data_IF_830805008094
#
_entry.id   IF_830805008094
#
_cell.length_a   1.000
_cell.length_b   1.000
_cell.length_c   1.000
_cell.angle_alpha   90.00
_cell.angle_beta   90.00
_cell.angle_gamma   90.00
#
_symmetry.space_group_name_H-M   'P 1'
#
loop_
_entity.id
_entity.type
_entity.pdbx_description
1 polymer ?
#
# COMPACT_ATOMS: atom_id res chain seq x y z
N UNK A 1 21.01 50.39 20.29
CA UNK A 1 19.76 49.40 19.36
C UNK A 1 20.70 48.82 17.85
N UNK A 2 21.06 47.56 17.99
CA UNK A 2 21.51 47.01 16.84
C UNK A 2 20.82 46.35 16.20
N UNK A 3 20.12 46.06 14.58
CA UNK A 3 19.36 45.43 14.17
C UNK A 3 19.39 44.18 14.27
N UNK A 4 19.07 43.13 14.46
CA UNK A 4 18.55 41.67 15.14
C UNK A 4 18.06 41.02 13.32
N UNK A 5 18.81 40.91 12.65
CA UNK A 5 18.60 40.34 11.25
C UNK A 5 17.90 39.06 11.58
N UNK A 6 16.64 39.14 10.43
CA UNK A 6 15.73 38.25 11.04
C UNK A 6 15.61 36.92 9.66
N UNK A 7 16.30 36.25 9.59
CA UNK A 7 16.84 34.75 8.94
C UNK A 7 17.67 34.13 9.05
N UNK A 8 17.82 33.41 10.22
CA UNK A 8 18.26 32.45 10.28
C UNK A 8 17.48 31.22 10.82
N UNK A 9 15.95 31.38 9.66
CA UNK A 9 15.04 29.72 10.30
C UNK A 9 16.03 28.28 9.63
N UNK A 10 16.64 27.56 10.60
CA UNK A 10 17.45 26.90 10.80
C UNK A 10 16.85 25.74 9.71
N UNK A 11 17.18 26.40 8.46
CA UNK A 11 16.54 25.01 7.28
C UNK A 11 16.84 23.90 7.57
N UNK A 12 15.83 22.55 8.10
CA UNK A 12 16.30 20.94 8.40
C UNK A 12 16.33 20.78 7.35
N UNK A 13 17.57 20.23 6.40
CA UNK A 13 17.71 19.06 5.51
C UNK A 13 18.09 17.65 5.67
N UNK A 14 18.00 16.68 4.57
CA UNK A 14 18.18 15.07 4.73
C UNK A 14 19.15 15.47 3.44
N UNK A 15 20.56 15.45 3.84
CA UNK A 15 21.94 15.01 2.93
C UNK A 15 21.98 13.94 2.37
N UNK A 16 22.13 13.28 1.33
CA UNK A 16 22.99 12.35 0.80
C UNK A 16 24.28 12.29 0.32
N UNK A 17 25.05 11.80 1.35
CA UNK A 17 26.86 11.69 0.39
C UNK A 17 27.08 10.09 -0.23
N UNK A 18 27.73 10.66 -1.21
CA UNK A 18 28.08 9.55 -2.16
C UNK A 18 29.92 9.79 -2.31
N UNK A 19 30.67 8.88 -1.24
CA UNK A 19 31.87 9.03 -1.61
C UNK A 19 32.55 7.84 -2.84
N UNK A 20 33.54 8.18 -3.22
CA UNK A 20 34.23 7.64 -4.16
C UNK A 20 35.55 8.28 -4.35
N UNK A 21 36.19 8.08 -5.32
CA UNK A 21 37.21 8.88 -6.08
C UNK A 21 37.18 9.91 -7.13
N UNK A 22 37.78 11.15 -6.71
CA UNK A 22 37.35 12.29 -7.05
C UNK A 22 37.55 11.79 -9.07
N UNK A 23 36.23 12.16 -9.52
CA UNK A 23 35.81 12.23 -11.08
C UNK A 23 35.57 10.77 -11.65
N UNK A 24 35.83 10.05 -10.45
CA UNK A 24 35.33 8.34 -11.04
C UNK A 24 33.75 8.28 -10.53
N UNK A 25 32.93 9.09 -9.70
CA UNK A 25 31.80 9.25 -9.91
C UNK A 25 30.78 9.87 -11.08
N UNK A 26 30.01 8.82 -11.35
CA UNK A 26 28.96 9.55 -12.32
C UNK A 26 28.11 10.30 -11.73
N UNK A 27 27.94 11.53 -12.92
CA UNK A 27 27.33 12.80 -13.00
C UNK A 27 25.79 12.18 -12.74
N UNK A 28 25.55 11.16 -13.39
CA UNK A 28 24.15 10.72 -13.56
C UNK A 28 23.74 10.05 -11.92
N UNK A 29 24.67 9.53 -11.61
CA UNK A 29 24.64 8.76 -10.21
C UNK A 29 24.02 9.89 -8.89
N UNK A 30 24.89 11.03 -9.38
CA UNK A 30 24.41 12.07 -7.94
C UNK A 30 23.17 12.25 -8.47
N UNK A 31 22.62 12.89 -9.74
CA UNK A 31 21.20 13.21 -10.10
C UNK A 31 20.03 11.91 -9.57
N UNK A 32 20.26 10.73 -10.18
CA UNK A 32 19.27 10.09 -9.75
C UNK A 32 19.49 9.77 -8.13
N UNK A 33 20.69 9.57 -7.28
CA UNK A 33 20.32 9.84 -6.05
C UNK A 33 19.95 11.15 -5.44
N UNK A 34 20.08 12.05 -5.72
CA UNK A 34 19.04 13.82 -5.73
C UNK A 34 17.71 13.07 -6.10
N UNK A 35 17.31 12.60 -6.92
CA UNK A 35 16.26 12.20 -7.65
C UNK A 35 15.10 11.27 -6.21
N UNK A 36 15.96 10.31 -5.93
CA UNK A 36 15.36 9.29 -5.01
C UNK A 36 15.33 10.29 -3.76
N UNK A 37 16.27 11.02 -3.22
CA UNK A 37 15.87 11.39 -2.05
C UNK A 37 14.66 12.36 -1.68
N UNK A 38 14.85 13.01 -2.56
CA UNK A 38 13.42 14.11 -3.22
C UNK A 38 12.57 13.22 -3.02
N UNK A 39 12.08 12.26 -3.89
CA UNK A 39 10.66 10.78 -3.77
C UNK A 39 10.67 10.54 -2.52
N UNK A 40 11.77 10.12 -1.75
CA UNK A 40 11.70 9.49 -0.51
C UNK A 40 10.92 10.80 0.25
N UNK A 41 11.50 11.64 0.91
CA UNK A 41 11.67 13.00 1.83
C UNK A 41 10.12 13.43 1.19
N UNK A 42 9.50 13.65 -0.18
CA UNK A 42 8.15 14.01 -0.64
C UNK A 42 6.61 12.74 -0.56
N UNK A 43 7.35 11.47 -0.15
CA UNK A 43 6.70 10.67 0.24
C UNK A 43 5.95 10.54 1.92
N UNK A 44 6.53 11.60 2.20
CA UNK A 44 6.12 12.00 3.85
C UNK A 44 5.60 12.75 3.88
N UNK A 45 5.64 13.66 2.79
CA UNK A 45 4.81 15.09 2.69
C UNK A 45 3.74 14.85 1.82
N UNK A 46 2.59 14.79 1.52
CA UNK A 46 1.40 14.61 0.76
C UNK A 46 1.00 16.16 0.67
N UNK A 47 0.99 16.80 -0.17
CA UNK A 47 0.16 17.83 -0.70
C UNK A 47 1.30 19.13 0.00
N UNK A 48 2.38 19.12 0.64
CA UNK A 48 3.01 20.28 0.67
C UNK A 48 4.05 20.69 -0.21
N UNK A 49 3.37 21.07 -1.09
CA UNK A 49 3.90 21.71 -2.57
C UNK A 49 5.42 20.38 -2.49
N UNK A 50 6.07 21.42 -4.19
CA UNK A 50 7.46 20.54 -4.27
C UNK A 50 8.31 20.93 -3.38
N UNK A 51 9.38 19.78 -3.35
CA UNK A 51 10.24 19.44 -2.32
C UNK A 51 11.23 20.15 -3.02
N UNK A 52 12.05 21.08 -1.72
CA UNK A 52 13.16 22.11 -2.49
C UNK A 52 14.43 21.38 -2.35
N UNK A 53 15.26 21.43 -2.72
CA UNK A 53 17.25 21.34 -2.79
C UNK A 53 17.34 22.10 -1.69
N UNK A 54 18.43 21.94 -0.86
CA UNK A 54 19.10 22.55 0.53
C UNK A 54 20.16 22.54 0.06
N UNK A 55 21.06 21.27 -0.67
CA UNK A 55 22.26 21.71 -0.56
C UNK A 55 23.13 21.10 -2.14
N UNK A 56 24.03 21.41 -3.05
CA UNK A 56 24.97 20.64 -4.08
C UNK A 56 26.30 21.40 -3.58
N UNK A 57 27.02 20.08 -2.80
CA UNK A 57 28.91 20.57 -3.00
C UNK A 57 29.44 20.51 -3.87
N UNK A 58 30.21 21.37 -4.59
CA UNK A 58 31.22 21.23 -5.92
C UNK A 58 32.38 20.34 -5.34
N UNK A 59 32.63 19.46 -5.87
CA UNK A 59 33.78 18.55 -5.51
C UNK A 59 33.67 17.36 -4.50
N UNK A 60 32.02 17.32 -3.75
CA UNK A 60 32.17 16.06 -3.72
C UNK A 60 30.28 15.87 -3.89
N UNK A 61 30.12 14.54 -3.65
CA UNK A 61 28.95 14.30 -4.63
C UNK A 61 27.66 13.87 -3.06
N UNK A 62 27.60 15.55 -2.30
CA UNK A 62 26.91 15.55 -1.47
C UNK A 62 25.39 16.14 -1.91
N UNK A 63 24.47 15.87 -1.81
CA UNK A 63 22.92 16.18 -1.98
C UNK A 63 22.32 16.29 -0.82
N UNK A 64 21.51 17.09 -0.82
CA UNK A 64 20.29 17.80 0.09
C UNK A 64 19.39 18.08 -0.36
N UNK A 65 18.41 17.37 0.40
CA UNK A 65 16.55 18.08 -0.07
C UNK A 65 15.96 18.88 1.73
N UNK A 66 15.66 19.68 1.33
CA UNK A 66 14.65 20.31 2.55
C UNK A 66 14.24 19.29 3.18
N UNK A 67 13.21 18.92 4.21
CA UNK A 67 13.09 18.10 4.72
C UNK A 67 12.39 18.74 5.95
N UNK A 68 10.78 18.61 7.25
CA UNK A 68 11.20 19.16 7.92
C UNK A 68 11.74 18.09 9.48
N UNK A 69 12.10 18.89 10.34
CA UNK A 69 12.77 17.91 11.26
C UNK A 69 11.81 16.45 11.94
N UNK A 70 10.46 16.26 11.97
CA UNK A 70 10.07 15.60 12.36
C UNK A 70 10.37 14.32 10.87
N UNK A 71 9.83 14.47 9.63
CA UNK A 71 10.26 13.55 8.25
C UNK A 71 12.00 13.46 8.48
N UNK A 72 12.96 14.16 8.81
CA UNK A 72 14.10 13.58 9.02
C UNK A 72 14.63 12.58 9.94
N UNK A 73 13.88 12.93 11.59
CA UNK A 73 14.10 12.00 12.90
C UNK A 73 13.31 10.68 12.20
N UNK A 74 11.95 10.32 11.34
CA UNK A 74 11.58 9.54 10.80
C UNK A 74 11.95 8.66 10.05
N UNK A 75 12.85 9.38 9.15
CA UNK A 75 13.58 8.46 8.34
C UNK A 75 14.53 7.60 8.44
N UNK A 76 15.26 8.71 9.96
CA UNK A 76 16.93 8.22 10.60
C UNK A 76 16.47 7.02 11.52
N UNK A 77 15.54 7.24 12.49
CA UNK A 77 14.86 6.51 12.94
C UNK A 77 14.10 5.42 12.29
N UNK A 78 13.84 5.25 11.18
CA UNK A 78 13.31 3.90 10.30
C UNK A 78 14.62 3.04 9.85
N UNK A 79 15.35 3.86 9.93
CA UNK A 79 16.49 3.27 9.42
C UNK A 79 17.27 2.68 10.49
N UNK A 80 17.36 2.84 11.12
CA UNK A 80 17.77 2.28 12.23
C UNK A 80 16.62 0.94 12.85
N UNK A 81 15.75 0.97 13.27
CA UNK A 81 14.71 0.66 13.33
C UNK A 81 14.83 -0.90 12.19
N UNK A 82 14.82 -0.82 11.14
CA UNK A 82 15.03 -1.82 9.72
C UNK A 82 16.61 -2.33 9.96
N UNK A 83 17.83 -1.73 10.39
CA UNK A 83 18.97 -2.28 10.73
C UNK A 83 18.84 -3.44 12.31
N UNK A 84 18.31 -2.74 12.86
CA UNK A 84 18.62 -3.44 14.75
C UNK A 84 17.47 -4.71 14.10
N UNK A 85 15.78 -4.42 13.98
CA UNK A 85 14.90 -5.43 14.36
C UNK A 85 14.56 -6.23 12.77
N UNK A 86 14.82 -5.67 11.90
CA UNK A 86 15.20 -6.49 10.35
C UNK A 86 13.57 -6.14 10.29
N UNK A 87 12.37 -5.59 10.50
CA UNK A 87 11.10 -4.97 10.47
C UNK A 87 11.22 -3.33 10.41
N UNK A 88 9.96 -3.20 9.43
CA UNK A 88 9.07 -2.01 8.79
C UNK A 88 8.33 -1.17 9.82
N UNK A 89 8.73 -0.30 10.48
CA UNK A 89 7.68 0.76 11.19
C UNK A 89 6.67 0.75 10.15
N UNK A 90 5.95 0.85 11.36
CA UNK A 90 4.48 0.78 11.19
C UNK A 90 3.30 2.12 10.19
N UNK A 91 4.46 2.74 10.21
CA UNK A 91 3.84 3.97 9.80
C UNK A 91 4.41 4.35 8.26
N UNK A 92 5.17 2.94 7.72
CA UNK A 92 5.99 2.80 6.07
C UNK A 92 5.09 2.32 4.99
N UNK A 93 4.93 2.83 4.05
CA UNK A 93 4.67 2.15 3.10
C UNK A 93 5.61 1.45 2.26
N UNK A 94 5.40 0.60 1.28
CA UNK A 94 5.59 -0.39 0.28
C UNK A 94 6.92 0.66 -0.17
N UNK A 95 6.03 1.61 -0.67
CA UNK A 95 6.90 2.82 -1.45
C UNK A 95 8.03 3.47 -0.90
N UNK A 96 7.44 3.72 0.33
CA UNK A 96 9.09 4.29 0.99
C UNK A 96 10.18 3.27 1.19
N UNK A 97 9.33 2.07 1.58
CA UNK A 97 10.37 1.24 1.74
C UNK A 97 11.37 0.96 0.35
N UNK A 98 10.52 0.43 -0.73
CA UNK A 98 11.77 0.50 -1.99
C UNK A 98 12.14 1.83 -1.91
N UNK A 99 11.93 2.94 -1.71
CA UNK A 99 12.66 4.35 -2.39
C UNK A 99 14.04 4.08 -1.44
N UNK A 100 13.83 3.89 -0.14
CA UNK A 100 14.96 3.42 0.74
C UNK A 100 16.25 2.74 0.24
N UNK A 101 15.37 1.29 -0.24
CA UNK A 101 16.16 0.25 -0.66
C UNK A 101 16.96 0.64 -2.20
N UNK A 102 16.02 1.49 -3.10
CA UNK A 102 17.13 2.19 -4.07
C UNK A 102 18.02 3.45 -3.55
N UNK A 103 18.03 3.56 -2.96
CA UNK A 103 19.07 5.03 -2.27
C UNK A 103 20.14 4.31 -1.81
N UNK A 104 20.16 2.43 -1.24
CA UNK A 104 21.37 1.91 -0.66
C UNK A 104 21.38 1.17 -1.69
N UNK A 105 21.21 0.97 -3.16
CA UNK A 105 21.96 0.36 -4.37
C UNK A 105 22.65 1.42 -4.77
N UNK A 106 22.77 2.95 -4.48
CA UNK A 106 23.92 3.70 -4.95
C UNK A 106 24.74 3.22 -4.79
N UNK A 107 25.50 2.68 -3.71
CA UNK A 107 26.86 2.04 -3.00
C UNK A 107 26.89 0.95 -4.53
N UNK A 108 26.36 0.32 -5.09
CA UNK A 108 26.50 -0.57 -5.94
C UNK A 108 26.84 0.29 -7.45
N UNK A 109 26.48 1.64 -7.54
CA UNK A 109 26.93 2.29 -8.58
C UNK A 109 28.69 2.53 -9.11
N UNK A 110 29.08 2.52 -10.13
CA UNK A 110 30.73 2.62 -11.12
C UNK A 110 30.75 3.85 -10.24
N UNK A 111 32.13 3.98 -9.56
CA UNK A 111 32.25 5.21 -9.34
C UNK A 111 32.34 5.19 -7.62
N UNK A 112 31.14 4.58 -7.04
CA UNK A 112 30.75 4.62 -5.48
C UNK A 112 31.12 3.94 -4.86
N UNK A 113 32.04 4.55 -3.21
CA UNK A 113 32.68 3.34 -2.89
C UNK A 113 31.23 2.88 -2.05
N UNK A 114 31.04 4.62 -1.20
CA UNK A 114 30.10 4.57 -0.40
C UNK A 114 28.46 4.88 -0.16
N UNK A 115 27.56 4.99 0.26
CA UNK A 115 26.49 6.65 0.68
C UNK A 115 26.09 6.26 2.13
N UNK A 116 26.00 7.32 2.25
CA UNK A 116 25.50 8.19 3.33
C UNK A 116 24.51 9.09 3.87
N UNK A 117 23.76 8.58 4.86
CA UNK A 117 22.46 9.79 4.71
C UNK A 117 22.59 10.06 6.38
N UNK A 118 22.75 11.99 6.26
CA UNK A 118 22.81 12.45 7.08
C UNK A 118 21.70 13.91 7.63
N UNK A 119 21.32 13.75 8.49
CA UNK A 119 20.58 15.47 8.81
C UNK A 119 21.26 16.62 9.22
N UNK A 120 20.98 17.31 8.20
CA UNK A 120 21.65 18.63 8.87
C UNK A 120 21.91 19.44 9.90
N UNK A 121 21.23 19.20 10.95
CA UNK A 121 21.14 19.21 12.03
C UNK A 121 21.50 18.36 12.96
N UNK A 122 21.97 16.97 12.73
CA UNK A 122 22.71 15.79 12.97
C UNK A 122 23.69 15.46 12.65
N UNK A 123 24.42 15.25 13.97
CA UNK A 123 25.91 14.90 14.04
C UNK A 123 26.10 13.19 13.63
N UNK A 124 24.45 12.12 13.28
CA UNK A 124 24.33 11.10 12.76
C UNK A 124 24.69 11.17 11.68
N UNK A 125 25.28 10.03 11.18
CA UNK A 125 25.34 9.77 9.48
C UNK A 125 24.95 8.12 9.80
N UNK A 126 24.16 7.89 8.91
CA UNK A 126 23.36 6.95 8.58
C UNK A 126 24.48 5.90 7.71
N UNK A 127 25.24 5.05 7.54
CA UNK A 127 25.42 4.56 6.24
C UNK A 127 24.53 3.23 5.67
N UNK A 128 24.40 3.70 4.01
CA UNK A 128 23.83 2.86 3.32
C UNK A 128 24.24 2.03 2.55
N UNK A 129 24.60 0.79 3.77
CA UNK A 129 25.49 -0.07 2.98
C UNK A 129 24.36 -1.72 2.53
N UNK A 130 25.32 -2.36 2.23
CA UNK A 130 24.71 -3.68 1.81
C UNK A 130 23.67 -4.82 2.73
N UNK A 131 24.26 -4.59 4.27
CA UNK A 131 23.79 -5.08 4.96
C UNK A 131 22.12 -4.04 5.52
N UNK A 132 22.36 -3.04 5.22
CA UNK A 132 20.90 -2.33 5.42
C UNK A 132 19.83 -2.86 4.33
N UNK A 133 20.76 -3.03 2.99
CA UNK A 133 19.81 -3.09 1.63
C UNK A 133 19.39 -5.14 2.26
N UNK A 134 20.21 -5.64 2.62
CA UNK A 134 19.77 -7.01 3.23
C UNK A 134 18.90 -7.04 4.08
N UNK A 135 18.47 -5.64 5.16
CA UNK A 135 17.75 -6.41 6.36
C UNK A 135 16.32 -5.31 5.73
N UNK A 136 16.30 -4.67 4.56
CA UNK A 136 15.20 -3.61 3.63
C UNK A 136 14.64 -4.84 3.46
N UNK A 137 15.26 -5.64 2.83
CA UNK A 137 14.93 -6.95 2.04
C UNK A 137 13.78 -8.19 2.88
N UNK A 138 14.64 -8.18 4.03
CA UNK A 138 13.96 -9.17 5.16
C UNK A 138 12.60 -8.29 5.45
N UNK A 139 13.05 -7.12 5.94
CA UNK A 139 11.89 -6.74 6.58
C UNK A 139 10.76 -6.57 5.31
N UNK A 140 10.72 -6.17 4.36
CA UNK A 140 9.55 -6.04 3.04
C UNK A 140 9.27 -7.64 2.81
N UNK A 141 9.82 -8.84 3.10
CA UNK A 141 8.86 -10.17 3.12
C UNK A 141 8.22 -10.54 4.48
N UNK A 142 8.26 -9.46 5.11
CA UNK A 142 7.31 -9.49 6.59
C UNK A 142 6.09 -9.26 6.47
N UNK A 143 5.18 -9.87 5.97
CA UNK A 143 3.61 -9.28 5.57
C UNK A 143 3.10 -8.91 7.19
N UNK A 144 2.51 -7.97 6.83
CA UNK A 144 1.68 -7.25 8.46
C UNK A 144 0.45 -8.35 8.75
N UNK A 145 0.68 -8.78 9.75
CA UNK A 145 -0.29 -9.62 10.20
C UNK A 145 -1.11 -9.06 11.54
N UNK A 146 -2.52 -8.86 11.29
CA UNK A 146 -3.14 -8.34 12.31
C UNK A 146 -4.48 -8.95 12.61
N UNK A 147 -5.04 -8.65 13.65
CA UNK A 147 -6.47 -9.25 13.93
C UNK A 147 -7.36 -8.78 13.21
N UNK A 148 -8.66 -9.29 12.80
CA UNK A 148 -9.41 -8.12 12.42
C UNK A 148 -10.85 -9.49 11.13
N UNK A 149 -11.63 -8.79 11.12
CA UNK A 149 -12.71 -8.85 9.87
C UNK A 149 -12.88 -9.01 8.67
N UNK A 150 -13.17 -9.84 7.90
CA UNK A 150 -13.21 -9.32 6.16
C UNK A 150 -15.09 -9.72 5.82
N UNK A 151 -15.29 -9.01 5.74
CA UNK A 151 -16.83 -9.33 4.86
C UNK A 151 -17.15 -9.72 3.40
N UNK A 152 -17.61 -10.51 2.72
CA UNK A 152 -17.34 -10.66 1.80
C UNK A 152 -18.31 -12.36 1.36
N UNK A 153 -18.45 -12.35 -0.22
CA UNK A 153 -18.92 -13.63 -0.91
C UNK A 153 -18.12 -14.61 -0.42
N UNK A 154 -18.69 -15.98 -0.03
CA UNK A 154 -17.80 -17.11 -0.26
C UNK A 154 -18.21 -17.25 -1.56
N UNK A 155 -17.10 -17.81 -2.72
CA UNK A 155 -17.51 -18.63 -3.75
C UNK A 155 -16.31 -19.40 -4.31
N UNK A 156 -15.91 -19.98 -3.60
CA UNK A 156 -14.47 -21.46 -4.02
C UNK A 156 -14.46 -21.76 -2.55
N UNK A 157 -13.98 -23.32 -2.42
CA UNK A 157 -13.81 -23.81 -1.73
C UNK A 157 -12.89 -25.45 -2.22
N UNK A 158 -11.47 -25.12 -1.30
CA UNK A 158 -10.40 -26.30 -1.56
C UNK A 158 -10.11 -26.95 -0.15
N UNK A 159 -9.86 -28.28 -0.65
CA UNK A 159 -9.13 -29.22 0.75
C UNK A 159 -8.19 -29.81 -0.39
N UNK A 160 -6.94 -29.12 -0.14
CA UNK A 160 -5.83 -29.66 -0.14
C UNK A 160 -4.44 -30.52 0.47
N UNK A 161 -3.65 -31.31 0.77
CA UNK A 161 -2.46 -31.87 1.52
C UNK A 161 -2.08 -30.79 2.30
N UNK A 162 -2.14 -29.49 2.13
CA UNK A 162 -1.67 -28.41 2.95
C UNK A 162 -3.09 -27.68 3.75
N UNK A 163 -4.04 -28.54 3.76
CA UNK A 163 -5.38 -27.81 4.54
C UNK A 163 -6.88 -27.31 4.32
N UNK A 164 -7.77 -27.52 4.85
CA UNK A 164 -8.85 -26.66 4.08
C UNK A 164 -8.69 -25.18 3.54
N UNK A 165 -9.31 -24.58 2.67
CA UNK A 165 -9.10 -23.05 2.57
C UNK A 165 -10.41 -23.23 1.34
N UNK A 166 -10.44 -21.95 1.30
CA UNK A 166 -11.86 -20.72 0.27
C UNK A 166 -11.25 -19.59 -0.03
N UNK A 167 -12.18 -19.40 -1.31
CA UNK A 167 -11.50 -17.79 -1.42
C UNK A 167 -13.50 -16.67 -1.37
N UNK A 168 -12.98 -15.94 -0.72
CA UNK A 168 -14.42 -15.26 -0.45
C UNK A 168 -13.91 -13.68 -1.42
N UNK A 169 -14.73 -13.18 -2.25
CA UNK A 169 -14.55 -11.88 -2.31
C UNK A 169 -14.96 -10.41 -1.36
N UNK A 170 -14.19 -10.20 -0.98
CA UNK A 170 -14.05 -8.95 0.13
C UNK A 170 -15.50 -7.77 -0.43
N UNK A 171 -16.20 -7.25 0.08
CA UNK A 171 -17.39 -6.69 0.01
C UNK A 171 -17.22 -5.02 -0.33
N UNK A 172 -15.71 -4.66 0.75
CA UNK A 172 -15.34 -3.04 0.85
C UNK A 172 -14.61 -3.04 -0.19
N UNK A 173 -13.51 -4.24 -1.17
CA UNK A 173 -12.15 -3.95 -2.11
C UNK A 173 -12.76 -4.33 -3.31
N UNK A 174 -13.34 -5.66 -3.22
CA UNK A 174 -13.92 -6.65 -4.47
C UNK A 174 -12.85 -7.35 -5.05
N UNK A 175 -11.63 -7.26 -4.20
CA UNK A 175 -10.23 -8.02 -4.34
C UNK A 175 -10.72 -9.58 -3.54
N UNK A 176 -9.83 -10.62 -4.16
CA UNK A 176 -9.76 -12.02 -3.32
C UNK A 176 -9.44 -12.34 -2.27
N UNK A 177 -9.89 -12.48 -1.38
CA UNK A 177 -9.16 -12.82 0.14
C UNK A 177 -9.15 -14.43 -0.13
N UNK A 178 -8.32 -15.36 0.85
CA UNK A 178 -8.17 -16.86 0.58
C UNK A 178 -8.71 -16.51 2.36
N UNK A 179 -9.56 -17.79 2.78
CA UNK A 179 -9.89 -17.58 3.65
C UNK A 179 -8.93 -19.43 4.20
N UNK A 180 -8.55 -18.63 4.98
CA UNK A 180 -7.83 -21.03 5.92
C UNK A 180 -8.14 -21.01 6.97
N UNK A 181 -8.89 -22.57 7.27
CA UNK A 181 -9.09 -22.81 8.80
C UNK A 181 -9.07 -24.15 8.87
N UNK A 182 -9.88 -24.56 9.88
CA UNK A 182 -9.60 -25.67 10.38
C UNK A 182 -10.89 -26.17 10.07
N UNK A 183 -11.06 -27.37 10.56
CA UNK A 183 -12.50 -28.60 10.44
C UNK A 183 -13.43 -28.24 10.99
N UNK A 184 -13.13 -27.78 12.31
CA UNK A 184 -14.25 -27.18 13.05
C UNK A 184 -14.89 -26.18 12.31
N UNK A 185 -14.42 -25.19 11.42
CA UNK A 185 -15.54 -24.22 10.84
C UNK A 185 -15.70 -24.35 9.12
N UNK A 186 -15.54 -25.81 9.37
CA UNK A 186 -15.71 -27.02 7.46
C UNK A 186 -17.03 -26.90 6.94
N UNK A 187 -17.94 -27.34 8.11
CA UNK A 187 -19.58 -27.15 7.91
C UNK A 187 -19.81 -25.74 7.61
N UNK A 188 -19.51 -25.11 8.40
CA UNK A 188 -20.10 -23.31 8.12
C UNK A 188 -19.60 -22.80 7.14
N UNK A 189 -18.62 -22.98 6.32
CA UNK A 189 -18.23 -22.66 4.92
C UNK A 189 -18.86 -23.61 4.15
N UNK A 190 -19.08 -24.35 4.14
CA UNK A 190 -19.59 -25.40 2.93
C UNK A 190 -21.06 -24.89 3.19
N UNK A 191 -22.05 -24.89 4.23
CA UNK A 191 -23.26 -23.88 3.90
C UNK A 191 -23.45 -22.65 3.82
N UNK A 192 -22.34 -22.11 3.87
CA UNK A 192 -22.61 -20.68 3.61
C UNK A 192 -21.53 -20.36 2.12
N UNK A 193 -21.42 -21.25 1.19
CA UNK A 193 -21.10 -21.22 -0.25
C UNK A 193 -21.93 -20.49 -1.08
N UNK A 194 -21.29 -18.99 -1.68
CA UNK A 194 -22.49 -18.43 -2.16
C UNK A 194 -22.96 -17.55 -1.62
N UNK A 195 -23.28 -17.21 -0.26
CA UNK A 195 -23.51 -16.39 0.65
C UNK A 195 -22.71 -15.18 1.26
N UNK A 196 -23.27 -14.27 1.73
CA UNK A 196 -22.71 -13.78 1.91
C UNK A 196 -22.21 -13.83 3.90
N UNK A 197 -21.10 -13.95 3.77
CA UNK A 197 -20.39 -13.86 5.91
C UNK A 197 -19.49 -13.23 6.08
N UNK A 198 -19.67 -12.74 7.02
CA UNK A 198 -18.14 -12.18 7.76
C UNK A 198 -17.15 -13.31 8.74
N UNK A 199 -16.11 -12.62 7.96
CA UNK A 199 -14.85 -14.22 8.62
C UNK A 199 -14.07 -12.77 9.72
N UNK A 200 -14.06 -13.79 10.60
CA UNK A 200 -12.96 -13.27 12.01
C UNK A 200 -11.83 -14.11 11.85
N UNK A 201 -10.73 -13.13 12.53
CA UNK A 201 -9.09 -13.84 12.48
C UNK A 201 -8.23 -13.09 11.96
N UNK A 202 -7.41 -13.85 12.14
CA UNK A 202 -5.61 -13.00 11.33
C UNK A 202 -6.04 -12.95 10.13
N UNK A 203 -5.43 -11.79 10.12
CA UNK A 203 -5.09 -11.47 8.50
C UNK A 203 -3.80 -10.76 8.41
N UNK A 204 -3.74 -11.69 6.74
CA UNK A 204 -2.63 -10.96 5.88
C UNK A 204 -2.89 -10.07 5.21
N UNK A 205 -2.32 -9.36 5.24
CA UNK A 205 -2.84 -7.57 4.27
C UNK A 205 -1.83 -7.46 3.20
N UNK A 206 -2.38 -6.88 1.84
CA UNK A 206 -1.43 -6.53 0.83
C UNK A 206 -0.56 -5.21 1.63
N UNK A 207 0.85 -5.40 1.12
CA UNK A 207 1.57 -4.37 1.97
C UNK A 207 1.43 -3.01 1.67
N UNK A 208 1.18 -2.82 0.18
CA UNK A 208 1.13 -1.54 -0.43
C UNK A 208 -0.92 -1.22 -0.02
N UNK A 209 -1.63 -1.64 -0.71
CA UNK A 209 -3.13 -1.47 -0.23
C UNK A 209 -3.45 -1.60 1.08
N UNK A 210 -2.56 -2.20 1.53
CA UNK A 210 -3.29 -2.68 2.89
C UNK A 210 -5.07 -3.84 2.75
N UNK A 211 -4.88 -3.76 1.66
CA UNK A 211 -6.26 -5.10 1.38
C UNK A 211 -6.02 -6.27 1.54
N UNK A 212 -6.85 -6.94 2.56
CA UNK A 212 -6.86 -8.06 2.80
C UNK A 212 -6.58 -9.19 1.90
N UNK A 213 -5.75 -10.38 2.04
CA UNK A 213 -5.38 -11.36 1.30
C UNK A 213 -5.21 -12.33 1.20
N UNK A 214 -4.83 -12.74 2.97
CA UNK A 214 -5.74 -14.03 3.51
C UNK A 214 -6.29 -13.98 4.78
N UNK A 215 -6.61 -14.31 5.11
CA UNK A 215 -7.37 -14.81 6.59
C UNK A 215 -7.10 -15.88 7.30
N UNK A 216 -6.48 -16.17 8.10
CA UNK A 216 -6.47 -17.44 9.10
C UNK A 216 -7.78 -17.50 10.08
N UNK A 217 -9.10 -17.79 9.60
CA UNK A 217 -10.09 -17.89 10.39
C UNK A 217 -10.20 -18.29 12.13
N UNK A 218 -10.98 -17.76 12.70
CA UNK A 218 -11.46 -18.50 13.97
C UNK A 218 -13.16 -18.00 14.33
N UNK A 219 -13.98 -17.95 13.46
CA UNK A 219 -15.32 -17.38 13.11
C UNK A 219 -15.82 -17.41 11.66
N UNK A 220 -16.50 -17.52 11.50
CA UNK A 220 -17.18 -17.04 10.30
C UNK A 220 -19.23 -17.22 10.39
N UNK A 221 -19.63 -16.12 9.75
CA UNK A 221 -21.14 -15.64 10.90
C UNK A 221 -21.53 -15.33 9.20
N UNK A 222 -22.69 -16.19 8.99
CA UNK A 222 -23.23 -15.49 8.11
C UNK A 222 -24.10 -14.58 8.07
N UNK A 223 -24.25 -13.53 7.16
CA UNK A 223 -24.84 -12.75 7.08
C UNK A 223 -26.35 -12.01 6.68
N UNK A 224 -27.46 -12.16 6.78
CA UNK A 224 -28.56 -11.64 6.35
C UNK A 224 -28.36 -11.16 4.75
N UNK A 225 -28.62 -11.79 3.67
CA UNK A 225 -28.91 -11.14 2.24
C UNK A 225 -29.87 -9.99 2.50
N UNK A 226 -29.42 -8.34 2.68
CA UNK A 226 -31.17 -7.81 2.39
C UNK A 226 -30.88 -7.78 1.27
N UNK A 227 -32.17 -8.68 0.69
CA UNK A 227 -33.10 -8.35 -0.45
C UNK A 227 -33.82 -7.20 -0.18
N UNK A 228 -33.59 -6.13 -0.47
CA UNK A 228 -34.28 -5.54 -1.04
C UNK A 228 -35.68 -5.56 -1.63
N UNK A 229 -36.70 -5.58 -0.64
CA UNK A 229 -37.83 -6.27 -1.54
C UNK A 229 -37.94 -5.55 -2.86
N UNK A 230 -37.67 -5.72 -4.03
CA UNK A 230 -38.02 -4.74 -5.24
C UNK A 230 -39.72 -5.25 -5.12
N UNK A 231 -40.51 -3.93 -4.60
CA UNK A 231 -41.66 -3.86 -4.94
C UNK A 231 -42.08 -3.64 -6.14
N UNK A 232 -42.41 -4.73 -6.61
CA UNK A 232 -43.14 -4.59 -7.85
C UNK A 232 -44.18 -3.51 -8.42
N UNK A 233 -44.71 -3.25 -7.01
CA UNK A 233 -45.86 -2.31 -7.18
C UNK A 233 -45.26 -0.94 -7.74
N UNK A 234 -44.02 -0.52 -7.71
CA UNK A 234 -43.61 0.77 -8.37
C UNK A 234 -43.71 0.81 -9.50
N UNK A 235 -43.30 -0.17 -10.27
CA UNK A 235 -42.89 -0.48 -11.53
C UNK A 235 -44.67 -0.32 -12.65
N UNK A 236 -45.51 -0.94 -11.56
CA UNK A 236 -46.87 -1.04 -11.61
C UNK A 236 -47.79 0.18 -12.00
N UNK A 237 -47.21 1.07 -10.92
CA UNK A 237 -47.97 2.53 -10.64
C UNK A 237 -47.08 3.66 -12.01
N UNK A 238 -45.93 3.38 -12.17
CA UNK A 238 -45.90 4.15 -13.61
C UNK A 238 -46.44 3.89 -14.67
N UNK A 239 -46.46 2.63 -15.32
CA UNK A 239 -47.25 2.11 -16.29
C UNK A 239 -48.56 2.24 -16.31
N UNK A 240 -49.28 2.30 -15.72
CA UNK A 240 -50.57 3.08 -15.15
C UNK A 240 -50.95 4.55 -15.73
N UNK A 241 -49.93 5.34 -15.10
CA UNK A 241 -49.84 6.94 -15.14
C UNK A 241 -49.76 6.71 -16.40
N UNK A 242 -49.11 6.11 -17.23
CA UNK A 242 -48.27 6.54 -18.43
C UNK A 242 -50.02 6.19 -20.24
N UNK A 243 -50.99 5.27 -19.48
CA UNK A 243 -51.74 5.44 -20.15
C UNK A 243 -51.76 4.06 -21.57
N UNK A 244 -50.95 3.74 -20.98
CA UNK A 244 -50.77 2.34 -21.88
C UNK A 244 -51.80 1.24 -22.01
N UNK A 245 -52.31 0.65 -23.21
CA UNK A 245 -53.25 -0.06 -23.18
C UNK A 245 -52.82 -1.10 -23.13
N UNK A 246 -53.78 -2.37 -22.58
CA UNK A 246 -53.61 -4.20 -22.38
C UNK A 246 -52.87 -4.53 -23.81
N UNK A 247 -53.87 -3.79 -25.22
CA UNK A 247 -52.85 -4.32 -26.51
C UNK A 247 -51.21 -3.87 -26.52
N UNK A 248 -50.78 -3.04 -26.42
CA UNK A 248 -49.17 -2.64 -26.01
C UNK A 248 -48.70 -3.46 -25.56
N UNK A 249 -49.13 -4.04 -23.99
CA UNK A 249 -48.92 -4.87 -22.97
C UNK A 249 -48.38 -6.52 -23.31
N UNK A 250 -48.99 -6.76 -24.66
CA UNK A 250 -49.38 -7.99 -25.76
C UNK A 250 -48.31 -7.56 -26.61
N UNK A 251 -47.70 -6.36 -26.92
CA UNK A 251 -46.78 -6.54 -27.91
C UNK A 251 -45.30 -6.74 -27.61
N UNK A 252 -45.15 -5.59 -26.44
CA UNK A 252 -43.78 -6.31 -25.63
C UNK A 252 -43.62 -7.12 -25.06
N UNK A 253 -44.55 -7.83 -24.43
CA UNK A 253 -43.81 -9.37 -24.37
C UNK A 253 -43.61 -10.28 -25.37
N UNK A 254 -44.42 -10.38 -26.89
CA UNK A 254 -43.81 -10.85 -27.78
C UNK A 254 -42.93 -10.35 -28.32
N UNK A 255 -42.30 -9.03 -28.48
CA UNK A 255 -40.67 -8.77 -28.93
C UNK A 255 -40.18 -9.27 -27.71
N UNK A 256 -39.57 -9.29 -26.56
CA UNK A 256 -38.70 -10.01 -25.79
C UNK A 256 -38.77 -11.33 -25.60
N UNK A 257 -40.03 -11.90 -26.09
CA UNK A 257 -40.26 -13.79 -26.71
C UNK A 257 -39.22 -13.86 -27.89
N UNK A 258 -38.74 -12.92 -28.78
CA UNK A 258 -37.97 -13.17 -30.05
C UNK A 258 -36.84 -13.42 -30.18
N UNK A 259 -36.37 -12.05 -29.22
CA UNK A 259 -35.04 -12.26 -29.21
C UNK A 259 -34.09 -13.01 -28.38
N UNK A 260 -34.81 -14.02 -28.12
CA UNK A 260 -33.79 -14.75 -27.31
C UNK A 260 -33.00 -16.41 -28.27
N UNK A 261 -33.32 -16.00 -29.94
CA UNK A 261 -32.62 -17.13 -30.32
C UNK A 261 -32.16 -16.50 -31.79
N UNK A 262 -30.93 -16.05 -31.45
CA UNK A 262 -30.02 -15.57 -32.92
C UNK A 262 -29.65 -14.52 -33.00
N UNK A 263 -28.10 -14.79 -32.29
CA UNK A 263 -27.06 -14.37 -32.30
C UNK A 263 -25.50 -15.00 -31.69
#
# INVERSE_FOLDING_TARGET
MKDQDPSTETQHALELKLNGEMGAIDAKTVVDGLELLRKLVGSFTPGRGPVKMASLRSGSAVTGVVATPEVETTILRAIDSIRDHKEMPSNWSSKQATLLQDLAKLSNRSGVDSTELSGSSSLRVTQLDSALLASIQEAMKKTPISIGSVVGTLYSYQVSAKGLSAKMRDSLTNEDVRVLFDEDLDEAIRSNLRGLVEVSGVLKRHPETNAPEEISAKSVEALPIKTVPVSGRGIWRRLKEEGTTAQDMMRALRSEGTNAHGS
#
